data_IF_061713563773
#
_entry.id   IF_061713563773
#
_cell.length_a   1.000
_cell.length_b   1.000
_cell.length_c   1.000
_cell.angle_alpha   90.00
_cell.angle_beta   90.00
_cell.angle_gamma   90.00
#
_symmetry.space_group_name_H-M   'P 1'
#
loop_
_entity.id
_entity.type
_entity.pdbx_description
1 polymer ?
#
# COMPACT_ATOMS: atom_id res chain seq x y z
N UNK A 1 -22.34 2.64 -6.13
CA UNK A 1 -22.21 3.82 -6.75
C UNK A 1 -20.58 4.13 -6.12
N UNK A 2 -19.86 4.47 -6.64
CA UNK A 2 -18.50 4.10 -6.71
C UNK A 2 -17.73 5.73 -6.11
N UNK A 3 -18.08 6.19 -4.86
CA UNK A 3 -17.83 7.55 -4.88
C UNK A 3 -16.39 7.89 -5.10
N UNK A 4 -15.25 6.98 -5.48
CA UNK A 4 -13.81 7.33 -5.25
C UNK A 4 -13.19 7.23 -6.34
N UNK A 5 -13.70 8.29 -7.18
CA UNK A 5 -12.68 8.53 -8.12
C UNK A 5 -11.39 8.20 -7.79
N UNK A 6 -10.53 7.60 -8.41
CA UNK A 6 -9.20 6.91 -8.17
C UNK A 6 -8.30 8.34 -8.57
N UNK A 7 -7.87 9.30 -8.05
CA UNK A 7 -7.11 10.79 -8.35
C UNK A 7 -5.36 9.92 -8.77
N UNK A 8 -4.92 10.22 -9.73
CA UNK A 8 -3.61 10.52 -9.79
C UNK A 8 -2.88 11.10 -9.13
N UNK A 9 -3.18 12.00 -8.28
CA UNK A 9 -2.71 12.98 -7.24
C UNK A 9 -2.48 12.74 -5.90
N UNK A 10 -1.76 11.46 -5.14
CA UNK A 10 -2.49 11.18 -3.75
C UNK A 10 -1.94 12.16 -3.03
N UNK A 11 -2.84 12.30 -2.13
CA UNK A 11 -2.20 13.49 -0.67
C UNK A 11 -0.46 13.68 -0.70
N UNK A 12 -0.13 14.67 -0.50
CA UNK A 12 1.61 14.07 -0.14
C UNK A 12 1.45 15.54 0.92
N UNK A 13 3.05 15.76 1.28
CA UNK A 13 3.50 16.80 1.99
C UNK A 13 3.59 18.38 0.91
N UNK A 14 3.45 19.42 1.94
CA UNK A 14 3.03 20.52 1.10
C UNK A 14 1.69 20.23 -0.29
N UNK A 15 0.95 19.61 0.33
CA UNK A 15 -0.47 19.59 -0.04
C UNK A 15 -1.35 20.34 0.65
N UNK A 16 -1.94 21.32 -0.05
CA UNK A 16 -3.14 22.53 0.63
C UNK A 16 -4.51 21.69 0.47
N UNK A 17 -5.45 21.27 1.87
CA UNK A 17 -6.42 20.95 2.36
C UNK A 17 -7.34 21.93 2.61
N UNK A 18 -8.33 22.02 2.25
CA UNK A 18 -9.66 23.06 2.85
C UNK A 18 -10.84 21.81 3.22
N UNK A 19 -11.43 22.85 4.20
CA UNK A 19 -12.87 22.14 5.03
C UNK A 19 -13.77 23.15 5.55
N UNK A 20 -15.20 23.29 5.25
CA UNK A 20 -15.87 23.93 6.39
C UNK A 20 -15.62 23.65 7.75
N UNK A 21 -15.73 24.29 8.79
CA UNK A 21 -15.51 23.68 10.09
C UNK A 21 -17.53 24.30 10.34
N UNK A 22 -17.86 24.29 9.78
CA UNK A 22 -19.30 24.46 10.16
C UNK A 22 -20.33 24.03 8.89
N UNK A 23 -20.11 22.81 8.71
CA UNK A 23 -20.70 22.27 7.45
C UNK A 23 -22.66 22.27 7.52
N UNK A 24 -22.94 22.67 6.48
CA UNK A 24 -24.41 22.57 6.25
C UNK A 24 -25.26 21.07 7.03
N UNK A 25 -24.66 20.50 7.15
CA UNK A 25 -24.83 18.71 7.89
C UNK A 25 -24.09 18.32 8.40
N UNK A 26 -24.49 18.02 9.51
CA UNK A 26 -23.99 17.79 11.00
C UNK A 26 -22.69 16.78 10.75
N UNK A 27 -23.66 15.38 9.41
CA UNK A 27 -23.08 14.29 8.79
C UNK A 27 -21.67 14.71 8.01
N UNK A 28 -21.74 15.86 7.91
CA UNK A 28 -19.91 16.19 7.14
C UNK A 28 -18.86 16.43 8.26
N UNK A 29 -18.83 16.77 9.49
CA UNK A 29 -18.43 16.69 10.50
C UNK A 29 -18.93 15.85 11.47
N UNK A 30 -18.32 14.93 11.97
CA UNK A 30 -18.42 13.69 12.87
C UNK A 30 -17.46 13.70 14.16
N UNK A 31 -17.55 13.32 15.02
CA UNK A 31 -16.96 13.25 16.52
C UNK A 31 -17.18 11.48 16.34
N UNK A 32 -16.26 10.40 16.12
CA UNK A 32 -16.34 8.97 16.46
C UNK A 32 -15.33 8.81 17.50
N UNK A 33 -15.60 7.67 17.21
CA UNK A 33 -14.22 7.14 18.95
C UNK A 33 -13.65 5.62 17.87
N UNK A 34 -12.53 5.53 17.88
CA UNK A 34 -11.68 4.98 17.22
C UNK A 34 -10.49 4.02 18.44
N UNK A 35 -10.86 2.94 17.90
CA UNK A 35 -10.69 1.42 19.20
C UNK A 35 -9.24 0.52 18.47
N UNK A 36 -8.55 0.50 18.93
CA UNK A 36 -6.94 -0.27 18.72
C UNK A 36 -6.63 -1.43 19.79
N UNK A 37 -5.66 -2.08 19.13
CA UNK A 37 -4.70 -2.78 20.47
C UNK A 37 -2.79 -2.32 20.01
N UNK A 38 -2.36 -1.94 21.21
CA UNK A 38 -1.00 -1.58 21.31
C UNK A 38 -0.58 -1.91 22.68
N UNK A 39 -0.04 -3.34 22.90
CA UNK A 39 0.39 -3.92 23.93
C UNK A 39 -1.36 -4.36 24.95
N UNK A 40 -1.72 -3.24 24.95
CA UNK A 40 -3.45 -3.35 25.80
C UNK A 40 -4.26 -2.62 24.81
N UNK A 41 -6.12 -2.78 24.89
CA UNK A 41 -6.78 -2.14 24.67
C UNK A 41 -6.43 -0.43 24.62
N UNK A 42 -6.74 -0.04 23.52
CA UNK A 42 -6.94 1.77 23.32
C UNK A 42 -8.24 2.11 22.75
N UNK A 43 -8.29 3.28 23.06
CA UNK A 43 -9.47 4.24 22.11
C UNK A 43 -9.03 5.42 22.47
N UNK A 44 -9.52 6.40 21.35
CA UNK A 44 -9.62 7.84 21.47
C UNK A 44 -10.63 8.39 20.77
N UNK A 45 -10.73 9.63 20.77
CA UNK A 45 -12.36 10.26 19.99
C UNK A 45 -11.03 11.25 18.81
N UNK A 46 -12.17 11.06 17.78
CA UNK A 46 -11.71 11.47 16.01
C UNK A 46 -12.65 12.68 16.00
N UNK A 47 -12.66 13.68 15.87
CA UNK A 47 -13.28 14.44 14.46
C UNK A 47 -12.85 14.10 12.96
N UNK A 48 -13.92 13.52 11.85
CA UNK A 48 -13.94 13.18 11.03
C UNK A 48 -14.88 13.92 9.67
N UNK A 49 -13.80 14.59 8.77
CA UNK A 49 -14.40 15.09 7.66
C UNK A 49 -13.49 15.02 6.46
N UNK A 50 -14.51 15.84 5.72
CA UNK A 50 -14.17 15.94 4.00
C UNK A 50 -13.41 16.84 3.58
N UNK A 51 -12.40 16.66 3.27
CA UNK A 51 -11.68 18.21 2.79
C UNK A 51 -11.43 17.98 1.39
N UNK A 52 -11.11 18.88 0.51
CA UNK A 52 -11.05 19.01 -0.94
C UNK A 52 -9.36 19.55 -0.95
N UNK A 53 -8.64 18.93 -1.80
CA UNK A 53 -7.44 18.84 -1.89
C UNK A 53 -7.42 19.98 -3.54
N UNK A 54 -6.86 21.43 -2.62
CA UNK A 54 -6.85 22.58 -3.14
C UNK A 54 -5.40 23.07 -4.38
N UNK A 55 -4.52 21.95 -3.68
CA UNK A 55 -3.11 21.54 -4.73
C UNK A 55 -2.99 21.13 -5.56
N UNK A 56 -4.53 19.60 -5.82
CA UNK A 56 -4.72 18.85 -6.81
C UNK A 56 -5.51 19.54 -7.92
N UNK A 57 -6.11 20.60 -7.37
CA UNK A 57 -6.99 21.48 -8.11
C UNK A 57 -6.67 22.44 -8.85
N UNK A 58 -5.46 23.35 -8.69
CA UNK A 58 -5.16 23.76 -9.54
C UNK A 58 -4.48 23.22 -10.93
N UNK A 59 -4.40 22.03 -11.01
CA UNK A 59 -4.46 21.50 -12.18
C UNK A 59 -6.05 21.13 -13.27
N UNK A 60 -6.90 21.99 -12.87
CA UNK A 60 -8.44 21.72 -12.93
C UNK A 60 -9.33 20.41 -13.23
N UNK A 61 -9.06 19.73 -12.03
CA UNK A 61 -9.52 18.42 -11.65
C UNK A 61 -11.38 18.95 -11.54
N UNK A 62 -12.01 18.50 -12.31
CA UNK A 62 -13.53 18.43 -11.99
C UNK A 62 -14.10 16.93 -11.63
N UNK A 63 -14.81 16.34 -11.28
CA UNK A 63 -14.76 17.19 -10.12
C UNK A 63 -13.77 17.18 -9.17
N UNK A 64 -13.75 18.12 -7.60
CA UNK A 64 -12.79 18.28 -6.73
C UNK A 64 -12.62 17.06 -6.27
N UNK A 65 -10.96 17.47 -5.91
CA UNK A 65 -10.23 15.87 -5.23
C UNK A 65 -10.68 15.88 -3.58
N UNK A 66 -11.61 14.65 -3.06
CA UNK A 66 -11.67 14.83 -2.11
C UNK A 66 -11.31 13.93 -1.03
N UNK A 67 -10.75 14.10 -0.17
CA UNK A 67 -9.92 13.60 1.22
C UNK A 67 -10.56 13.70 2.20
N UNK A 68 -10.85 12.30 2.64
CA UNK A 68 -11.10 11.80 4.40
C UNK A 68 -10.03 12.39 4.99
N UNK A 69 -10.57 12.69 6.10
CA UNK A 69 -9.46 13.43 7.14
C UNK A 69 -10.22 12.87 8.79
N UNK A 70 -9.14 12.34 9.11
CA UNK A 70 -9.27 12.14 10.52
C UNK A 70 -8.07 12.99 11.64
N UNK A 71 -8.91 14.15 12.26
CA UNK A 71 -8.09 14.72 13.31
C UNK A 71 -8.34 14.54 14.96
N UNK A 72 -7.36 13.89 15.90
CA UNK A 72 -8.17 13.56 17.03
C UNK A 72 -8.50 14.72 17.93
N UNK A 73 -9.40 14.41 18.70
CA UNK A 73 -9.60 15.64 19.42
C UNK A 73 -9.31 16.79 19.90
N UNK A 74 -8.01 16.54 20.40
CA UNK A 74 -7.33 18.07 20.89
C UNK A 74 -6.39 18.23 19.91
N UNK A 75 -6.60 17.71 19.14
CA UNK A 75 -5.12 17.98 17.96
C UNK A 75 -6.77 18.90 16.70
N UNK A 76 -8.02 18.66 16.58
CA UNK A 76 -8.29 19.38 16.10
C UNK A 76 -8.68 21.04 16.17
N UNK A 77 -8.62 21.34 17.71
CA UNK A 77 -8.59 22.45 18.23
C UNK A 77 -7.63 23.65 17.50
N UNK A 78 -6.44 23.12 17.42
CA UNK A 78 -5.10 23.05 17.18
C UNK A 78 -5.00 23.39 15.68
N UNK A 79 -5.41 23.07 15.11
CA UNK A 79 -5.87 22.52 13.51
C UNK A 79 -6.64 23.73 13.22
N UNK A 80 -7.69 23.90 13.78
CA UNK A 80 -8.80 25.28 13.14
C UNK A 80 -8.32 26.33 13.76
N UNK A 81 -7.18 26.39 15.07
CA UNK A 81 -6.94 27.82 15.36
C UNK A 81 -5.83 27.82 14.43
N UNK A 82 -4.99 26.96 13.84
CA UNK A 82 -3.53 26.99 12.99
C UNK A 82 -3.91 27.33 11.49
N UNK A 83 -5.19 27.45 11.07
CA UNK A 83 -5.44 26.65 9.27
C UNK A 83 -5.84 28.59 9.39
N UNK A 84 -5.24 28.47 8.10
CA UNK A 84 -5.87 29.91 6.88
C UNK A 84 -7.08 30.07 6.89
N UNK A 85 -7.98 31.33 6.99
CA UNK A 85 -9.26 31.62 6.29
C UNK A 85 -9.13 31.47 4.91
N UNK A 86 -10.00 30.49 4.37
CA UNK A 86 -10.14 29.93 2.94
C UNK A 86 -11.76 30.74 2.53
N UNK A 87 -11.98 31.01 1.11
CA UNK A 87 -13.09 31.72 0.83
C UNK A 87 -14.44 30.91 1.26
N UNK A 88 -15.20 31.47 1.38
CA UNK A 88 -16.44 31.23 1.96
C UNK A 88 -16.81 30.87 3.74
N UNK A 89 -15.88 31.17 4.36
CA UNK A 89 -15.68 30.78 5.73
C UNK A 89 -14.96 29.60 5.76
N UNK A 90 -14.51 29.11 4.74
CA UNK A 90 -13.40 27.64 4.82
C UNK A 90 -12.18 27.87 5.17
N UNK A 91 -11.62 26.46 6.24
CA UNK A 91 -10.22 26.39 7.03
C UNK A 91 -9.48 26.04 5.67
N UNK A 92 -8.38 26.39 5.24
CA UNK A 92 -7.16 25.95 4.75
C UNK A 92 -5.72 25.17 5.28
N UNK A 93 -5.80 24.07 5.32
CA UNK A 93 -4.30 23.93 6.35
C UNK A 93 -2.72 22.98 5.49
N UNK A 94 -1.96 23.03 5.44
CA UNK A 94 -1.01 22.00 5.14
C UNK A 94 -0.77 20.76 5.27
N UNK A 95 -0.49 19.64 4.46
CA UNK A 95 -0.27 18.89 5.07
C UNK A 95 1.27 18.62 5.24
N UNK A 96 1.89 18.18 6.43
CA UNK A 96 2.67 18.70 7.02
C UNK A 96 3.59 16.99 7.40
N UNK A 97 4.68 17.00 7.95
CA UNK A 97 5.38 15.54 8.05
C UNK A 97 4.96 15.06 9.65
N UNK A 98 3.90 15.50 10.08
CA UNK A 98 3.09 15.82 11.69
C UNK A 98 1.89 14.92 11.24
N UNK A 99 1.79 14.96 9.86
CA UNK A 99 0.28 14.08 9.48
C UNK A 99 0.79 12.61 8.99
N UNK A 100 0.08 11.26 9.70
CA UNK A 100 0.12 10.57 9.11
C UNK A 100 -0.94 10.27 7.81
N UNK A 101 -0.91 8.66 7.06
CA UNK A 101 -1.81 8.30 6.04
C UNK A 101 -2.37 7.01 6.12
N UNK A 102 -3.68 6.82 5.58
CA UNK A 102 -3.54 5.34 5.00
C UNK A 102 -4.33 5.40 3.80
N UNK A 103 -4.13 4.28 2.74
CA UNK A 103 -4.84 4.28 1.60
C UNK A 103 -5.24 3.01 0.98
N UNK A 104 -6.33 2.81 0.16
CA UNK A 104 -7.12 1.54 0.08
C UNK A 104 -6.00 1.03 -1.06
N UNK A 105 -5.03 1.93 -2.04
CA UNK A 105 -4.19 0.97 -3.24
C UNK A 105 -2.77 2.06 -2.70
N UNK A 106 -1.53 1.46 -3.17
CA UNK A 106 -0.51 1.49 -3.37
C UNK A 106 -0.46 2.99 -4.04
N UNK A 107 -1.03 2.91 -5.22
CA UNK A 107 -1.00 4.16 -5.85
C UNK A 107 -1.47 5.36 -5.33
N UNK A 108 -2.11 5.15 -4.12
CA UNK A 108 -2.25 6.30 -3.21
C UNK A 108 -4.40 6.71 -3.13
N UNK A 109 -4.17 5.50 -4.31
CA UNK A 109 -5.68 5.96 -4.50
C UNK A 109 -6.45 5.45 -3.02
N UNK A 110 -7.47 5.97 -2.61
CA UNK A 110 -8.44 5.88 -1.26
C UNK A 110 -7.61 6.53 -0.44
N UNK A 111 -6.83 7.13 -1.07
CA UNK A 111 -5.73 8.41 0.61
C UNK A 111 -6.69 9.16 1.30
N UNK A 112 -6.24 8.79 2.47
CA UNK A 112 -7.00 9.52 3.24
C UNK A 112 -5.73 9.96 4.94
N UNK A 113 -6.07 10.84 5.45
CA UNK A 113 -5.02 11.11 6.31
C UNK A 113 -5.68 12.03 7.61
N UNK A 114 -4.50 11.57 8.37
CA UNK A 114 -4.46 11.64 10.02
C UNK A 114 -4.04 12.25 10.87
N UNK A 115 -3.92 13.23 11.33
CA UNK A 115 -3.52 14.03 12.49
C UNK A 115 -3.77 13.89 13.86
N UNK A 116 -3.02 13.10 14.56
CA UNK A 116 -3.03 12.34 16.14
C UNK A 116 -1.76 12.17 16.77
N UNK A 117 -1.68 12.39 17.79
CA UNK A 117 -0.66 11.63 19.19
C UNK A 117 0.33 10.40 18.08
N UNK A 118 1.55 10.90 17.74
CA UNK A 118 2.44 9.70 16.88
C UNK A 118 3.00 8.53 18.36
N UNK A 119 2.52 8.63 18.85
CA UNK A 119 2.38 7.36 20.08
C UNK A 119 1.48 6.07 20.06
N UNK A 120 0.31 7.09 19.78
CA UNK A 120 -0.71 5.63 19.17
C UNK A 120 -0.40 5.43 17.76
N UNK A 121 -1.07 3.73 17.55
CA UNK A 121 -0.52 3.09 16.58
C UNK A 121 -1.24 2.26 16.16
N UNK A 122 -2.66 2.98 15.79
CA UNK A 122 -3.73 2.42 15.25
C UNK A 122 -3.59 1.80 13.69
N UNK A 123 -4.00 0.97 13.63
CA UNK A 123 -4.33 0.54 12.07
C UNK A 123 -4.63 1.52 11.18
N UNK A 124 -4.76 1.26 9.61
CA UNK A 124 -5.35 2.37 8.62
C UNK A 124 -6.77 1.49 8.55
N UNK A 125 -7.16 0.10 8.83
CA UNK A 125 -8.28 -0.43 8.73
C UNK A 125 -9.29 0.05 9.94
N UNK A 126 -9.14 0.90 10.75
CA UNK A 126 -9.62 1.23 11.83
C UNK A 126 -10.33 2.84 11.54
N UNK A 127 -10.12 3.08 10.14
CA UNK A 127 -10.45 5.16 9.80
C UNK A 127 -10.92 4.31 8.64
N UNK A 128 -10.93 2.96 7.75
CA UNK A 128 -11.87 3.17 6.73
C UNK A 128 -12.39 1.62 6.33
N UNK A 129 -14.11 1.46 6.02
CA UNK A 129 -14.43 0.43 5.98
C UNK A 129 -13.55 -0.16 4.38
N UNK A 130 -12.82 -1.05 4.76
CA UNK A 130 -12.40 -1.86 3.50
C UNK A 130 -13.05 -3.34 2.71
N UNK A 131 -13.28 -3.02 2.00
CA UNK A 131 -13.86 -4.15 1.08
C UNK A 131 -13.88 -5.47 1.69
N UNK A 132 -12.62 -5.77 2.30
CA UNK A 132 -11.79 -6.88 2.81
C UNK A 132 -12.47 -6.91 3.95
N UNK A 133 -12.54 -6.22 4.67
CA UNK A 133 -13.65 -5.98 5.84
C UNK A 133 -14.48 -6.39 5.68
N UNK A 134 -15.62 -6.21 4.50
CA UNK A 134 -16.78 -6.95 4.62
C UNK A 134 -17.04 -8.37 3.64
N UNK A 135 -15.74 -8.68 2.92
CA UNK A 135 -14.71 -10.08 2.69
C UNK A 135 -14.54 -11.20 3.73
N UNK A 136 -14.00 -10.51 4.81
CA UNK A 136 -13.99 -10.92 5.78
C UNK A 136 -14.79 -11.30 7.06
N UNK A 137 -16.02 -10.11 7.08
CA UNK A 137 -16.98 -10.50 8.12
C UNK A 137 -18.22 -11.71 6.81
N UNK A 138 -18.38 -11.67 5.53
CA UNK A 138 -18.83 -12.18 5.08
C UNK A 138 -18.13 -14.17 4.98
N UNK A 139 -16.35 -14.32 5.27
CA UNK A 139 -15.91 -15.53 4.68
C UNK A 139 -16.55 -15.70 6.03
N UNK A 140 -16.42 -15.12 7.54
CA UNK A 140 -16.48 -15.17 9.10
C UNK A 140 -17.85 -16.03 9.31
N UNK A 141 -19.07 -15.29 8.45
CA UNK A 141 -20.20 -15.13 8.51
C UNK A 141 -20.47 -16.99 7.86
N UNK A 142 -20.39 -17.19 6.83
CA UNK A 142 -20.07 -18.38 6.29
C UNK A 142 -19.26 -19.90 6.50
N UNK A 143 -18.21 -19.32 7.34
CA UNK A 143 -17.34 -20.29 7.84
C UNK A 143 -18.09 -21.09 9.58
N UNK A 144 -18.71 -19.28 9.65
CA UNK A 144 -19.61 -19.55 11.62
C UNK A 144 -21.08 -20.66 11.33
N UNK A 145 -21.25 -20.30 9.90
CA UNK A 145 -22.68 -20.67 9.59
C UNK A 145 -22.29 -22.82 9.32
N UNK A 146 -21.06 -22.88 8.89
CA UNK A 146 -20.76 -24.34 8.76
C UNK A 146 -20.22 -24.73 9.83
N UNK A 147 -20.36 -24.41 11.03
CA UNK A 147 -19.64 -24.30 12.04
C UNK A 147 -18.42 -24.64 11.94
N UNK A 148 -17.51 -24.36 11.64
CA UNK A 148 -16.13 -23.97 11.29
C UNK A 148 -15.61 -22.75 11.63
N UNK A 149 -15.76 -22.12 12.86
CA UNK A 149 -15.46 -21.20 13.54
C UNK A 149 -13.92 -20.96 14.06
N UNK A 150 -13.30 -22.02 14.38
CA UNK A 150 -11.55 -21.95 14.55
C UNK A 150 -11.04 -21.51 13.42
N UNK A 151 -11.93 -21.94 11.71
CA UNK A 151 -11.02 -21.27 10.58
C UNK A 151 -11.47 -19.79 10.78
N UNK A 152 -12.49 -19.42 10.52
CA UNK A 152 -12.63 -17.95 10.73
C UNK A 152 -11.90 -17.33 11.41
N UNK A 153 -11.54 -17.47 12.82
CA UNK A 153 -10.38 -16.95 13.56
C UNK A 153 -8.96 -17.08 13.18
N UNK A 154 -8.56 -17.79 13.00
CA UNK A 154 -7.35 -17.87 11.77
C UNK A 154 -7.17 -17.49 10.97
N UNK A 155 -8.63 -16.82 10.29
CA UNK A 155 -8.66 -16.31 8.78
C UNK A 155 -8.53 -14.32 9.33
N UNK A 156 -9.03 -14.72 10.44
CA UNK A 156 -9.42 -12.91 11.23
C UNK A 156 -8.02 -12.95 11.49
N UNK A 157 -7.29 -13.34 12.54
CA UNK A 157 -5.94 -13.18 12.74
C UNK A 157 -5.11 -13.19 12.16
N UNK A 158 -5.06 -14.00 10.72
CA UNK A 158 -3.99 -13.85 9.65
C UNK A 158 -4.30 -12.14 8.88
N UNK A 159 -5.34 -12.01 8.69
CA UNK A 159 -6.20 -10.89 8.17
C UNK A 159 -5.69 -9.74 9.26
N UNK A 160 -6.14 -9.59 9.97
CA UNK A 160 -5.15 -8.70 11.25
C UNK A 160 -4.03 -8.49 10.90
N UNK A 161 -3.34 -9.67 11.08
CA UNK A 161 -1.81 -9.12 10.85
C UNK A 161 -0.95 -8.93 9.35
N UNK A 162 -2.06 -9.10 8.58
CA UNK A 162 -1.93 -8.30 7.27
C UNK A 162 -2.34 -7.29 6.90
N UNK A 163 -3.43 -6.57 7.56
CA UNK A 163 -3.92 -5.61 7.20
C UNK A 163 -4.31 -4.50 8.65
N UNK A 164 -3.97 -4.71 9.60
CA UNK A 164 -3.71 -4.09 10.89
C UNK A 164 -2.37 -3.44 10.35
N UNK A 165 -2.35 -2.87 8.75
CA UNK A 165 -0.98 -2.34 8.58
C UNK A 165 -1.14 -0.62 9.53
N UNK A 166 0.09 -0.26 9.93
CA UNK A 166 0.22 1.05 10.77
C UNK A 166 -0.19 2.24 9.79
N UNK A 167 -0.85 2.84 9.90
CA UNK A 167 -0.54 4.15 9.28
C UNK A 167 0.67 4.63 9.18
N UNK A 168 0.78 4.91 7.30
CA UNK A 168 2.29 5.37 6.91
C UNK A 168 2.14 6.60 6.98
N UNK A 169 3.95 7.51 7.56
CA UNK A 169 4.40 8.65 7.88
C UNK A 169 4.85 9.14 6.51
N UNK A 170 4.82 10.27 6.09
CA UNK A 170 5.46 11.31 5.21
C UNK A 170 6.51 11.14 5.46
N UNK A 171 7.28 11.04 6.70
CA UNK A 171 8.50 11.35 7.07
C UNK A 171 9.36 9.86 6.64
N UNK A 172 8.83 8.99 6.37
CA UNK A 172 9.42 7.64 5.89
C UNK A 172 9.25 7.69 4.62
N UNK A 173 10.85 7.70 4.03
CA UNK A 173 10.88 7.85 2.79
C UNK A 173 11.08 6.47 2.05
N UNK A 174 10.35 5.98 1.03
CA UNK A 174 10.79 4.49 0.69
C UNK A 174 12.22 4.29 0.20
N UNK A 175 12.20 2.80 0.19
CA UNK A 175 13.63 2.66 0.36
C UNK A 175 14.05 2.24 -0.92
N UNK A 176 13.68 2.82 -2.16
CA UNK A 176 13.69 3.00 -3.62
C UNK A 176 12.59 3.66 -3.69
N UNK A 177 13.33 4.61 -5.01
CA UNK A 177 12.24 5.61 -6.12
C UNK A 177 13.20 5.79 -7.14
N UNK A 178 11.85 6.34 -7.73
CA UNK A 178 12.07 6.53 -9.48
C UNK A 178 13.49 7.60 -9.24
N UNK A 179 14.64 7.67 -10.27
CA UNK A 179 15.01 8.14 -10.25
C UNK A 179 16.92 7.94 -9.23
N UNK A 180 16.56 7.06 -8.12
CA UNK A 180 17.56 6.86 -7.82
C UNK A 180 18.77 5.61 -7.96
N UNK A 181 19.81 5.74 -8.00
CA UNK A 181 21.04 4.89 -8.15
C UNK A 181 21.06 3.90 -7.53
N UNK A 182 20.87 3.01 -7.88
CA UNK A 182 21.21 1.09 -7.18
C UNK A 182 22.91 0.97 -7.73
N UNK A 183 23.32 0.66 -6.91
CA UNK A 183 25.29 0.66 -6.88
C UNK A 183 24.60 -1.33 -6.61
N UNK A 184 25.62 -2.01 -7.67
CA UNK A 184 25.57 -3.51 -7.61
C UNK A 184 27.12 -3.50 -7.46
N UNK A 185 27.66 -3.93 -6.64
CA UNK A 185 29.32 -4.66 -7.13
C UNK A 185 29.38 -5.86 -7.53
N UNK A 186 30.14 -6.07 -8.36
CA UNK A 186 31.12 -6.93 -9.48
C UNK A 186 31.23 -8.14 -8.67
N UNK A 187 32.07 -7.72 -7.25
CA UNK A 187 32.33 -9.60 -6.77
C UNK A 187 31.10 -9.80 -6.03
N UNK A 188 30.29 -8.99 -4.98
CA UNK A 188 28.74 -9.40 -4.63
C UNK A 188 27.98 -10.16 -5.16
N UNK A 189 27.89 -9.70 -5.88
CA UNK A 189 27.51 -11.07 -7.51
C UNK A 189 27.05 -12.56 -6.78
N UNK A 190 27.22 -13.08 -5.48
CA UNK A 190 27.22 -14.12 -5.34
C UNK A 190 25.85 -14.63 -5.47
N UNK A 191 25.46 -14.68 -6.14
CA UNK A 191 23.80 -14.60 -6.95
C UNK A 191 23.31 -15.78 -6.12
N UNK A 192 22.44 -15.61 -5.05
CA UNK A 192 21.51 -16.33 -4.74
C UNK A 192 20.12 -16.32 -5.60
N UNK A 193 19.75 -17.60 -6.22
CA UNK A 193 18.82 -17.74 -6.99
C UNK A 193 17.23 -17.85 -6.61
N UNK A 194 16.02 -17.10 -6.78
CA UNK A 194 15.07 -17.69 -6.21
C UNK A 194 14.49 -17.84 -7.55
N UNK A 195 13.35 -19.18 -7.61
CA UNK A 195 12.46 -19.67 -8.38
C UNK A 195 11.19 -19.47 -8.31
N UNK A 196 10.56 -18.51 -9.13
CA UNK A 196 9.43 -18.03 -8.85
C UNK A 196 8.54 -18.46 -9.82
N UNK A 197 7.24 -18.85 -9.40
CA UNK A 197 6.05 -19.59 -10.10
C UNK A 197 4.59 -19.17 -9.42
N UNK A 198 3.68 -18.94 -11.23
CA UNK A 198 3.05 -17.85 -11.28
C UNK A 198 2.12 -18.58 -12.37
N UNK A 199 0.62 -18.32 -12.24
CA UNK A 199 0.02 -18.68 -13.09
C UNK A 199 -0.52 -17.07 -14.27
N UNK A 200 -0.77 -17.15 -15.34
CA UNK A 200 -0.49 -16.04 -16.18
C UNK A 200 -1.38 -16.52 -17.60
N UNK A 201 -2.67 -16.45 -17.86
CA UNK A 201 -3.11 -16.75 -18.88
C UNK A 201 -3.69 -17.89 -19.10
N UNK A 202 -4.11 -18.84 -17.89
CA UNK A 202 -4.89 -20.18 -17.59
C UNK A 202 -3.06 -20.84 -17.56
N UNK A 203 -2.15 -20.37 -17.90
CA UNK A 203 -0.65 -21.55 -18.00
C UNK A 203 0.21 -21.02 -16.96
N UNK A 204 0.62 -22.06 -16.08
CA UNK A 204 1.46 -22.22 -15.29
C UNK A 204 3.21 -21.75 -16.19
N UNK A 205 3.64 -20.49 -15.29
CA UNK A 205 4.88 -20.18 -15.68
C UNK A 205 6.08 -20.23 -14.47
N UNK A 206 7.17 -20.04 -14.56
CA UNK A 206 8.37 -20.75 -13.76
C UNK A 206 9.40 -20.08 -14.08
N UNK A 207 10.28 -19.03 -13.76
CA UNK A 207 11.49 -18.48 -14.04
C UNK A 207 12.41 -18.24 -12.66
N UNK A 208 14.10 -18.27 -12.98
CA UNK A 208 14.76 -17.98 -11.86
C UNK A 208 15.27 -16.75 -12.22
N UNK A 209 15.25 -16.07 -10.75
CA UNK A 209 15.72 -14.46 -10.71
C UNK A 209 17.20 -14.82 -9.75
N UNK A 210 18.02 -14.00 -10.20
CA UNK A 210 19.13 -13.70 -9.36
C UNK A 210 18.45 -12.66 -8.00
N UNK A 211 18.58 -12.98 -6.92
CA UNK A 211 18.60 -11.84 -6.09
C UNK A 211 20.09 -11.67 -5.45
N UNK A 212 20.14 -10.16 -5.46
CA UNK A 212 21.51 -9.26 -5.02
C UNK A 212 20.90 -8.70 -4.09
N UNK A 213 22.09 -8.14 -3.48
CA UNK A 213 22.05 -6.74 -2.37
C UNK A 213 22.86 -5.35 -3.23
N UNK A 214 22.02 -4.61 -3.71
CA UNK A 214 22.41 -3.38 -4.44
C UNK A 214 22.21 -2.60 -3.16
N UNK A 215 22.75 -1.66 -3.04
CA UNK A 215 23.19 -0.33 -2.11
C UNK A 215 22.60 0.88 -2.86
N UNK A 216 21.32 1.54 -2.29
CA UNK A 216 20.98 2.90 -2.93
C UNK A 216 21.89 4.04 -2.54
N UNK A 217 22.85 4.46 -3.67
CA UNK A 217 23.66 5.71 -2.76
C UNK A 217 23.10 6.91 -3.25
N UNK A 218 21.79 7.05 -3.66
CA UNK A 218 20.77 8.23 -3.64
C UNK A 218 20.65 8.27 -2.52
N UNK A 219 19.76 6.98 -1.66
CA UNK A 219 19.69 7.71 -0.16
C UNK A 219 20.53 6.59 0.94
N UNK A 220 21.51 7.63 1.33
CA UNK A 220 22.21 7.27 2.22
C UNK A 220 23.08 6.09 2.27
N UNK A 221 23.36 5.15 1.41
CA UNK A 221 23.78 3.99 0.92
C UNK A 221 22.95 2.49 1.58
N UNK A 222 21.51 2.93 1.58
CA UNK A 222 20.78 2.20 2.33
C UNK A 222 20.32 0.73 1.06
N UNK A 223 20.85 -0.47 2.12
CA UNK A 223 20.77 -1.70 0.69
C UNK A 223 19.49 -1.86 0.24
N UNK A 224 19.16 -2.86 -0.79
CA UNK A 224 18.30 -2.78 -1.55
C UNK A 224 18.38 -3.94 -1.84
N UNK A 225 17.03 -5.04 -2.10
CA UNK A 225 17.49 -6.52 -2.69
C UNK A 225 16.63 -5.93 -4.01
N UNK A 226 17.26 -7.02 -4.75
CA UNK A 226 17.48 -6.25 -6.14
C UNK A 226 17.33 -7.60 -7.20
N UNK A 227 16.35 -8.11 -7.92
CA UNK A 227 16.09 -9.14 -8.46
C UNK A 227 16.18 -8.91 -9.96
N UNK A 228 17.01 -10.06 -10.59
CA UNK A 228 17.32 -9.79 -11.95
C UNK A 228 16.56 -11.09 -13.02
N UNK A 229 16.19 -11.07 -13.64
CA UNK A 229 15.70 -12.53 -14.35
C UNK A 229 17.20 -12.96 -14.91
N UNK A 230 17.15 -14.16 -14.69
CA UNK A 230 18.45 -14.85 -14.87
C UNK A 230 18.65 -14.74 -16.41
N UNK A 231 17.96 -14.98 -17.67
CA UNK A 231 18.54 -14.63 -19.07
C UNK A 231 18.49 -13.40 -19.32
N UNK A 232 18.28 -12.27 -18.77
CA UNK A 232 17.93 -10.80 -18.87
C UNK A 232 19.37 -9.93 -17.80
N UNK A 233 20.26 -10.64 -16.83
CA UNK A 233 21.26 -10.63 -16.63
C UNK A 233 22.67 -9.84 -17.71
N UNK A 234 22.93 -11.07 -18.21
CA UNK A 234 24.16 -10.82 -19.18
C UNK A 234 23.71 -9.81 -20.58
N UNK A 235 22.95 -10.28 -20.79
CA UNK A 235 22.11 -9.30 -22.28
C UNK A 235 21.25 -8.14 -22.17
N UNK A 236 20.49 -7.99 -21.34
CA UNK A 236 19.58 -6.95 -21.13
C UNK A 236 20.12 -5.46 -19.62
N UNK A 237 20.45 -6.02 -18.82
CA UNK A 237 20.87 -5.26 -17.37
C UNK A 237 21.97 -4.52 -17.82
N UNK A 238 23.13 -5.14 -17.77
CA UNK A 238 24.49 -4.70 -18.05
C UNK A 238 24.30 -3.54 -19.55
N UNK A 239 23.59 -3.20 -20.30
CA UNK A 239 23.35 -2.28 -21.40
C UNK A 239 22.75 -0.89 -20.99
N UNK A 240 22.14 -1.00 -19.98
CA UNK A 240 21.40 -0.47 -19.12
C UNK A 240 21.67 0.70 -17.65
N UNK A 241 23.21 0.30 -17.48
CA UNK A 241 24.17 0.72 -16.63
C UNK A 241 24.38 2.07 -16.64
N UNK A 242 23.98 2.57 -15.97
CA UNK A 242 24.44 4.08 -16.23
C UNK A 242 26.17 4.71 -15.87
N UNK A 243 26.42 3.55 -14.96
CA UNK A 243 28.33 3.40 -14.99
C UNK A 243 28.43 2.04 -15.04
N UNK A 244 29.92 1.90 -15.44
CA UNK A 244 30.43 0.47 -15.32
C UNK A 244 32.00 0.59 -15.01
N UNK A 245 32.36 0.59 -13.64
CA UNK A 245 33.53 0.50 -13.15
C UNK A 245 34.17 -0.54 -12.92
N UNK A 246 35.28 -0.76 -12.67
CA UNK A 246 35.89 -2.01 -12.70
C UNK A 246 35.78 -3.05 -11.73
N UNK A 247 35.01 -2.67 -10.64
CA UNK A 247 34.55 -3.19 -9.40
C UNK A 247 32.62 -2.73 -9.16
N UNK A 248 32.45 -2.28 -9.83
CA UNK A 248 30.71 -2.30 -9.54
C UNK A 248 29.85 -1.75 -11.60
N UNK A 249 28.37 -1.96 -10.94
CA UNK A 249 27.61 -1.14 -11.83
C UNK A 249 26.81 -0.29 -11.15
N UNK A 250 26.85 0.68 -11.61
CA UNK A 250 25.20 1.76 -11.36
C UNK A 250 24.52 1.70 -12.17
N UNK A 251 22.90 1.86 -11.61
CA UNK A 251 21.83 1.46 -12.59
C UNK A 251 20.86 2.55 -11.87
N UNK A 252 20.88 3.16 -12.89
CA UNK A 252 19.37 4.23 -12.56
C UNK A 252 17.41 4.35 -12.53
N UNK A 253 17.43 3.78 -11.47
CA UNK A 253 16.02 3.41 -11.22
C UNK A 253 15.22 4.10 -12.26
N UNK A 254 13.97 3.66 -12.93
CA UNK A 254 13.06 4.06 -14.22
C UNK A 254 11.86 2.95 -14.62
N UNK A 255 11.19 3.51 -15.06
CA UNK A 255 9.78 2.79 -15.75
C UNK A 255 10.21 1.49 -16.53
N UNK A 256 11.96 1.15 -16.80
CA UNK A 256 12.26 -0.42 -16.94
C UNK A 256 12.51 -1.34 -16.02
N UNK A 257 11.78 -0.93 -14.88
CA UNK A 257 12.39 -1.60 -13.31
C UNK A 257 10.74 -1.90 -12.96
N UNK A 258 10.84 -2.98 -12.26
CA UNK A 258 9.41 -2.83 -11.39
C UNK A 258 9.86 -3.23 -9.80
N UNK A 259 8.64 -3.08 -8.87
CA UNK A 259 9.07 -3.49 -7.85
C UNK A 259 8.19 -3.86 -6.90
N UNK A 260 8.47 -4.59 -5.74
CA UNK A 260 7.39 -4.91 -4.45
C UNK A 260 7.96 -4.23 -3.52
N UNK A 261 6.89 -4.20 -2.16
CA UNK A 261 6.93 -3.84 -0.96
C UNK A 261 6.67 -4.61 -0.06
N UNK A 262 6.93 -4.70 1.29
CA UNK A 262 6.61 -5.01 2.46
C UNK A 262 5.04 -4.46 2.85
N UNK A 263 4.83 -3.04 2.54
CA UNK A 263 3.79 -2.33 2.68
C UNK A 263 3.82 -0.96 1.79
N UNK A 264 2.53 -0.55 2.24
CA UNK A 264 2.43 1.00 1.43
C UNK A 264 3.04 1.81 1.30
N UNK A 265 3.84 1.96 2.32
CA UNK A 265 5.02 3.18 2.55
C UNK A 265 6.24 2.93 1.86
N UNK A 266 6.32 1.89 1.07
CA UNK A 266 7.77 1.65 0.47
C UNK A 266 8.38 1.18 1.42
N UNK A 267 8.25 0.78 2.58
CA UNK A 267 9.28 0.08 3.34
C UNK A 267 9.62 -1.16 2.83
N UNK A 268 10.78 -1.12 3.15
CA UNK A 268 11.83 -2.58 2.48
C UNK A 268 11.31 -3.03 0.96
N UNK A 269 10.82 -1.81 -0.15
CA UNK A 269 10.67 -1.76 -1.33
C UNK A 269 12.27 -2.47 -1.73
N UNK A 270 11.69 -3.21 -2.95
CA UNK A 270 12.96 -4.15 -3.73
C UNK A 270 12.47 -3.93 -5.00
N UNK A 271 13.84 -3.87 -5.77
CA UNK A 271 13.98 -3.55 -7.20
C UNK A 271 13.63 -5.21 -7.52
N UNK A 272 12.88 -5.46 -9.33
CA UNK A 272 12.96 -5.94 -10.27
C UNK A 272 13.44 -5.79 -11.30
N UNK A 273 13.63 -6.23 -12.22
CA UNK A 273 14.01 -6.04 -13.39
C UNK A 273 13.89 -7.46 -14.55
N UNK A 274 12.93 -7.50 -15.14
CA UNK A 274 12.77 -8.84 -15.88
C UNK A 274 12.08 -8.28 -17.50
N UNK A 275 11.47 -9.42 -18.01
CA UNK A 275 10.53 -9.06 -19.26
C UNK A 275 9.04 -8.74 -18.66
N UNK A 276 8.70 -7.39 -18.95
CA UNK A 276 7.43 -7.08 -18.54
C UNK A 276 6.49 -7.16 -18.65
N UNK A 277 6.24 -8.64 -19.90
CA UNK A 277 5.02 -9.12 -20.42
C UNK A 277 4.65 -9.94 -19.17
N UNK A 278 5.58 -10.18 -18.38
CA UNK A 278 5.65 -11.22 -17.00
C UNK A 278 4.51 -10.32 -16.02
N UNK A 279 3.71 -11.37 -15.18
CA UNK A 279 3.16 -10.37 -14.29
C UNK A 279 2.66 -11.55 -13.12
N UNK A 280 4.23 -11.58 -12.67
CA UNK A 280 4.49 -12.51 -11.63
C UNK A 280 3.76 -11.59 -10.24
N UNK A 281 3.45 -12.12 -9.21
CA UNK A 281 2.69 -11.33 -8.08
C UNK A 281 4.04 -10.89 -6.96
N UNK A 282 3.94 -10.16 -6.45
CA UNK A 282 5.43 -9.70 -5.34
C UNK A 282 5.50 -10.42 -4.40
N UNK A 283 4.44 -10.97 -3.86
CA UNK A 283 4.60 -11.72 -2.76
C UNK A 283 5.52 -13.38 -2.91
N UNK A 284 5.88 -13.50 -4.58
CA UNK A 284 6.61 -14.60 -4.71
C UNK A 284 8.21 -14.52 -4.36
N UNK A 285 8.53 -12.83 -4.73
CA UNK A 285 9.83 -12.91 -4.62
C UNK A 285 10.06 -12.39 -3.17
N UNK A 286 9.58 -12.59 -2.09
CA UNK A 286 9.87 -12.62 -0.82
C UNK A 286 9.45 -13.70 0.08
N UNK A 287 9.58 -14.00 1.56
CA UNK A 287 8.38 -15.08 2.52
C UNK A 287 7.82 -14.29 2.92
N UNK A 288 6.51 -14.59 2.10
CA UNK A 288 5.36 -13.73 2.80
C UNK A 288 4.54 -14.70 3.36
N UNK A 289 3.72 -13.59 4.65
CA UNK A 289 2.15 -14.94 5.81
C UNK A 289 1.21 -15.51 4.48
N UNK A 290 0.97 -14.55 3.39
CA UNK A 290 0.10 -15.22 2.24
C UNK A 290 0.68 -16.71 1.82
N UNK A 291 1.56 -17.58 1.98
CA UNK A 291 2.13 -18.83 1.21
C UNK A 291 1.30 -19.72 2.72
N UNK A 292 1.23 -19.01 3.55
CA UNK A 292 0.95 -19.85 4.57
C UNK A 292 -0.57 -20.14 4.53
N UNK A 293 -1.41 -18.93 4.11
CA UNK A 293 -2.53 -19.16 3.33
C UNK A 293 -2.77 -19.61 2.55
N UNK A 294 -2.19 -19.76 1.35
CA UNK A 294 -2.40 -20.41 -0.06
C UNK A 294 -1.76 -21.60 0.33
N UNK A 295 -1.25 -22.18 0.95
CA UNK A 295 -0.87 -23.59 1.73
C UNK A 295 -2.18 -23.97 2.59
N UNK A 296 -2.58 -23.22 3.62
CA UNK A 296 -4.17 -23.56 3.97
C UNK A 296 -4.93 -23.95 3.44
N UNK A 297 -5.27 -23.16 2.24
CA UNK A 297 -6.08 -23.36 1.49
C UNK A 297 -6.13 -24.13 0.55
N UNK A 298 -5.10 -24.71 -0.60
CA UNK A 298 -4.75 -25.40 -0.89
C UNK A 298 -4.64 -27.32 -1.06
N UNK A 299 -4.99 -27.22 0.71
CA UNK A 299 -5.53 -28.57 1.35
C UNK A 299 -6.13 -29.06 1.68
N UNK A 300 -7.48 -27.32 0.86
CA UNK A 300 -8.90 -27.88 1.62
C UNK A 300 -9.97 -28.23 -0.01
N UNK A 301 -10.98 -28.41 -0.03
CA UNK A 301 -11.94 -28.30 -1.44
C UNK A 301 -12.09 -26.76 -2.00
N UNK A 302 -12.39 -26.87 -3.12
CA UNK A 302 -12.22 -25.49 -3.88
C UNK A 302 -13.37 -24.21 -3.45
N UNK A 303 -12.50 -23.27 -3.37
CA UNK A 303 -13.34 -22.29 -2.20
C UNK A 303 -14.28 -21.64 -3.38
N UNK A 304 -14.85 -21.97 -4.71
CA UNK A 304 -16.15 -22.00 -5.21
C UNK A 304 -17.26 -22.37 -4.29
N UNK A 305 -17.65 -23.70 -3.66
CA UNK A 305 -18.33 -24.28 -3.26
C UNK A 305 -18.52 -23.61 -1.69
N UNK A 306 -17.73 -23.28 -1.00
CA UNK A 306 -17.84 -22.42 0.10
C UNK A 306 -18.13 -21.52 0.59
N UNK A 307 -17.92 -19.93 -1.02
CA UNK A 307 -17.69 -18.97 -0.98
C UNK A 307 -19.31 -18.38 -1.41
N UNK A 308 -19.59 -18.92 -2.18
CA UNK A 308 -21.30 -18.63 -3.11
C UNK A 308 -21.01 -16.32 -3.29
N UNK A 309 -19.61 -16.03 -3.29
CA UNK A 309 -19.65 -15.24 -3.51
C UNK A 309 -19.90 -14.46 -4.86
N UNK A 310 -20.50 -13.28 -4.83
CA UNK A 310 -21.14 -13.16 -6.56
C UNK A 310 -20.22 -13.18 -7.54
N UNK A 311 -19.41 -13.98 -7.47
CA UNK A 311 -17.89 -13.75 -8.59
C UNK A 311 -18.42 -13.06 -10.30
N UNK A 312 -19.84 -12.66 -10.34
CA UNK A 312 -19.79 -11.71 -11.30
C UNK A 312 -19.33 -10.07 -11.07
N UNK A 313 -19.16 -9.79 -9.99
CA UNK A 313 -18.41 -8.95 -9.78
C UNK A 313 -16.77 -9.04 -9.93
N UNK A 314 -16.22 -8.20 -11.30
CA UNK A 314 -14.69 -8.41 -11.49
C UNK A 314 -13.67 -7.99 -10.31
N UNK A 315 -14.53 -6.74 -9.64
CA UNK A 315 -13.40 -6.03 -8.99
C UNK A 315 -13.49 -6.53 -7.56
N UNK A 316 -14.40 -7.36 -7.05
CA UNK A 316 -14.45 -7.90 -5.71
C UNK A 316 -13.34 -9.64 -6.09
N UNK A 317 -13.71 -10.00 -7.47
CA UNK A 317 -12.97 -11.31 -7.69
C UNK A 317 -11.54 -10.40 -7.34
N UNK A 318 -10.94 -9.44 -8.46
CA UNK A 318 -9.36 -8.98 -8.24
C UNK A 318 -8.85 -8.77 -7.08
N UNK A 319 -9.75 -7.86 -6.33
CA UNK A 319 -9.62 -7.80 -4.68
C UNK A 319 -9.23 -9.14 -4.30
N UNK A 320 -10.34 -9.75 -3.93
CA UNK A 320 -9.67 -11.39 -3.85
C UNK A 320 -8.27 -11.81 -3.84
N UNK A 321 -8.37 -11.69 -5.43
CA UNK A 321 -7.16 -12.56 -5.76
C UNK A 321 -5.97 -11.80 -5.75
N UNK A 322 -6.23 -10.64 -5.43
CA UNK A 322 -4.86 -9.50 -5.18
C UNK A 322 -4.52 -10.45 -3.22
N UNK A 323 -5.84 -10.13 -2.24
CA UNK A 323 -5.49 -10.39 -1.06
C UNK A 323 -4.81 -11.99 -0.88
N UNK A 324 -5.35 -13.20 -2.03
CA UNK A 324 -5.00 -14.28 -1.69
C UNK A 324 -3.57 -14.78 -2.00
N UNK A 325 -3.53 -14.37 -3.14
CA UNK A 325 -2.51 -14.23 -4.14
C UNK A 325 -1.72 -13.42 -4.39
N UNK A 326 -1.13 -12.46 -3.15
CA UNK A 326 -0.44 -10.92 -2.91
C UNK A 326 -0.91 -10.26 -4.41
N UNK A 327 -0.13 -8.93 -4.63
CA UNK A 327 -0.23 -7.70 -5.64
C UNK A 327 0.58 -8.27 -6.97
N UNK A 328 0.20 -7.88 -8.31
CA UNK A 328 1.48 -7.59 -9.22
C UNK A 328 2.79 -6.87 -8.79
N UNK A 329 3.69 -7.34 -9.18
CA UNK A 329 4.67 -5.99 -9.16
C UNK A 329 4.44 -4.90 -9.97
N UNK A 330 4.58 -3.73 -9.13
CA UNK A 330 4.52 -2.11 -9.78
C UNK A 330 5.21 -1.76 -10.41
N UNK A 331 5.19 -0.41 -11.21
CA UNK A 331 6.23 0.07 -12.13
C UNK A 331 6.51 1.49 -11.39
N UNK A 332 7.41 1.63 -11.55
CA UNK A 332 8.31 3.23 -11.56
C UNK A 332 7.57 4.15 -12.25
N UNK A 333 6.98 5.06 -12.14
CA UNK A 333 6.38 5.92 -12.67
C UNK A 333 7.35 7.49 -12.69
#
# INVERSE_FOLDING_TARGET
>A
MDIYAVSTHPVVVGDKLSFDPRPARAQDLIECTIHWQQGQPRSDQYMTFKAINKTAEDGGATPPFIVPVFVQKDYYEQLVKSANPGPNGTLEFPITEDWQYGQRFETGAGRFVVLHNKGNTPGQDRFMDTPFTQLLTLLHGAASIAGQAAVADQVDALARAQFNRPLLSYSVLPTVRNGDILRVDAQSAARSTVTVKWLQESSRRSETYYQIMATNISLNNKPVKFFVQEDWWSVNLLNIAVSKENNHFDFMVNGQFQYGQTNDSGHDRWVVYHDRARQPYQHRFIPSPIFALVNFFSQRPPLSDILAINATDPEVVSDLAAVLFGRPLLTFD
#
